data_IF_528995004368
#
_entry.id   IF_528995004368
#
_cell.length_a   1.000
_cell.length_b   1.000
_cell.length_c   1.000
_cell.angle_alpha   90.00
_cell.angle_beta   90.00
_cell.angle_gamma   90.00
#
_symmetry.space_group_name_H-M   'P 1'
#
loop_
_entity.id
_entity.type
_entity.pdbx_description
1 polymer ?
#
# COMPACT_ATOMS: atom_id res chain seq x y z
N UNK A 1 4.58 -3.04 -21.11
CA UNK A 1 4.40 -1.93 -21.65
C UNK A 1 4.83 -0.64 -20.75
N UNK A 2 5.62 0.74 -20.66
CA UNK A 2 6.58 1.09 -19.85
C UNK A 2 5.35 1.52 -18.41
N UNK A 3 4.95 1.15 -17.87
CA UNK A 3 3.93 1.59 -16.44
C UNK A 3 4.53 2.98 -16.08
N UNK A 4 5.31 3.79 -16.25
CA UNK A 4 5.83 5.24 -15.90
C UNK A 4 4.84 5.50 -16.75
N UNK A 5 4.83 6.89 -16.07
CA UNK A 5 3.93 8.33 -16.49
C UNK A 5 4.88 8.68 -17.85
N UNK A 6 4.59 8.93 -18.92
CA UNK A 6 5.37 10.08 -19.81
C UNK A 6 5.15 11.64 -19.97
N UNK A 7 3.78 12.18 -18.97
CA UNK A 7 4.15 13.33 -18.74
C UNK A 7 4.37 13.76 -17.39
N UNK A 8 5.02 12.40 -16.77
CA UNK A 8 5.01 13.46 -15.00
C UNK A 8 6.70 13.56 -15.22
N UNK A 9 6.66 15.09 -14.74
CA UNK A 9 8.33 16.07 -14.22
C UNK A 9 9.08 15.15 -13.61
N UNK A 10 10.31 14.72 -14.14
CA UNK A 10 11.74 14.47 -13.15
C UNK A 10 11.55 15.46 -11.60
N UNK A 11 11.95 15.02 -10.39
CA UNK A 11 12.71 15.76 -9.53
C UNK A 11 14.06 16.65 -10.02
N UNK A 12 14.39 18.28 -10.44
CA UNK A 12 13.74 18.98 -9.50
C UNK A 12 12.51 19.98 -10.72
N UNK A 13 12.10 19.41 -11.24
CA UNK A 13 11.16 20.06 -12.64
C UNK A 13 9.58 20.14 -12.12
N UNK A 14 9.26 19.41 -10.77
CA UNK A 14 8.11 19.38 -10.48
C UNK A 14 7.45 20.38 -9.82
N UNK A 15 5.79 20.39 -10.08
CA UNK A 15 5.62 21.60 -9.01
C UNK A 15 5.48 21.57 -6.97
N UNK A 16 6.47 21.45 -7.06
CA UNK A 16 6.71 21.43 -5.44
C UNK A 16 7.86 21.41 -4.46
N UNK A 17 8.18 22.45 -3.64
CA UNK A 17 8.49 22.64 -2.58
C UNK A 17 9.97 21.64 -2.88
N UNK A 18 10.95 21.49 -1.87
CA UNK A 18 12.22 20.78 -2.56
C UNK A 18 13.18 20.74 -0.92
N UNK A 19 12.64 22.37 -0.12
CA UNK A 19 13.44 21.93 1.28
C UNK A 19 12.57 21.17 2.22
N UNK A 20 13.54 19.80 1.72
CA UNK A 20 12.86 18.68 2.61
C UNK A 20 12.97 18.44 4.09
N UNK A 21 13.49 19.62 4.82
CA UNK A 21 13.20 19.90 6.12
C UNK A 21 11.74 20.69 6.49
N UNK A 22 10.98 21.03 5.32
CA UNK A 22 9.34 21.11 5.51
C UNK A 22 8.40 20.03 4.55
N UNK A 23 7.42 20.12 4.80
CA UNK A 23 6.26 19.56 4.05
C UNK A 23 6.61 19.83 2.99
N UNK A 24 6.24 18.46 1.93
CA UNK A 24 6.63 19.31 0.75
C UNK A 24 4.58 20.00 0.05
N UNK A 25 5.19 20.81 -0.08
CA UNK A 25 3.94 21.71 -0.73
C UNK A 25 3.78 22.20 -1.97
N UNK A 26 3.01 22.29 -2.68
CA UNK A 26 2.73 22.27 -4.52
C UNK A 26 2.77 24.09 -4.30
N UNK A 27 4.03 24.26 -5.73
CA UNK A 27 3.90 25.75 -5.75
C UNK A 27 3.14 26.36 -6.54
N UNK A 28 2.53 25.69 -7.22
CA UNK A 28 1.20 26.21 -8.42
C UNK A 28 -0.32 24.67 -8.36
N UNK A 29 -0.90 25.96 -8.40
CA UNK A 29 -2.53 24.86 -8.46
C UNK A 29 -2.16 23.63 -9.57
N UNK A 30 -2.78 22.80 -8.59
CA UNK A 30 -2.53 21.50 -9.46
C UNK A 30 -3.80 20.59 -9.57
N UNK A 31 -3.99 20.15 -10.68
CA UNK A 31 -5.70 19.57 -11.04
C UNK A 31 -5.50 18.25 -10.73
N UNK A 32 -6.75 17.49 -10.44
CA UNK A 32 -7.01 16.25 -10.58
C UNK A 32 -6.72 15.55 -11.59
N UNK A 33 -6.02 14.29 -11.01
CA UNK A 33 -5.52 13.34 -12.62
C UNK A 33 -4.17 13.75 -13.10
N UNK A 34 -3.57 15.21 -12.38
CA UNK A 34 -2.26 15.72 -13.34
C UNK A 34 -1.16 14.74 -12.36
N UNK A 35 -0.18 14.28 -12.75
CA UNK A 35 0.97 13.48 -12.26
C UNK A 35 1.75 14.85 -11.66
N UNK A 36 1.90 14.64 -10.41
CA UNK A 36 2.99 16.06 -9.47
C UNK A 36 4.68 15.48 -10.22
N UNK A 37 4.64 14.10 -9.92
CA UNK A 37 6.08 14.19 -10.41
C UNK A 37 6.41 12.33 -9.95
N UNK A 38 7.69 11.83 -10.68
CA UNK A 38 7.75 10.50 -10.53
C UNK A 38 9.47 10.71 -9.87
N UNK A 39 9.63 9.39 -9.33
CA UNK A 39 10.99 9.40 -8.65
C UNK A 39 11.61 7.99 -8.70
N UNK A 40 12.82 7.45 -8.98
CA UNK A 40 12.94 6.54 -9.56
C UNK A 40 13.78 6.38 -8.10
N UNK A 41 14.39 5.11 -7.47
CA UNK A 41 15.07 4.79 -6.05
C UNK A 41 16.73 4.92 -6.21
N UNK A 42 16.84 5.97 -5.18
CA UNK A 42 18.54 6.34 -5.63
C UNK A 42 19.37 4.65 -5.24
N UNK A 43 18.55 3.82 -4.73
CA UNK A 43 19.19 2.17 -4.20
C UNK A 43 17.92 1.67 -4.51
N UNK A 44 17.90 0.04 -5.04
CA UNK A 44 17.27 -0.50 -4.30
C UNK A 44 17.81 -1.68 -4.16
N UNK A 45 17.10 -2.95 -3.47
CA UNK A 45 17.66 -4.30 -3.13
C UNK A 45 16.51 -5.38 -3.03
N UNK A 46 16.37 -6.34 -4.09
CA UNK A 46 15.92 -7.47 -3.54
C UNK A 46 15.66 -8.23 -2.21
N UNK A 47 14.17 -7.88 -1.42
CA UNK A 47 14.42 -8.63 -0.47
C UNK A 47 14.43 -9.74 -0.15
N UNK A 48 14.35 -10.49 0.76
CA UNK A 48 14.47 -11.99 1.15
C UNK A 48 13.53 -12.74 0.34
N UNK A 49 13.12 -13.67 -0.57
CA UNK A 49 12.68 -14.29 -1.00
C UNK A 49 11.51 -14.83 0.16
N UNK A 50 10.78 -14.79 0.42
CA UNK A 50 9.73 -15.36 1.56
C UNK A 50 9.67 -16.86 0.76
N UNK A 51 10.72 -17.75 1.37
CA UNK A 51 10.06 -19.04 1.34
C UNK A 51 9.00 -19.62 1.87
N UNK A 52 7.66 -19.64 1.66
CA UNK A 52 6.58 -19.81 2.10
C UNK A 52 6.71 -21.27 3.10
N UNK A 53 6.36 -20.82 4.45
CA UNK A 53 6.39 -21.70 5.42
C UNK A 53 6.21 -21.31 6.84
N UNK A 54 4.84 -20.77 7.26
CA UNK A 54 5.09 -20.88 8.60
C UNK A 54 5.75 -21.53 9.92
N UNK A 55 6.43 -21.46 10.47
CA UNK A 55 7.46 -21.94 11.63
C UNK A 55 7.04 -21.44 13.24
N UNK A 56 7.40 -22.47 13.92
CA UNK A 56 6.82 -22.74 15.52
C UNK A 56 8.42 -21.61 15.98
N UNK A 57 7.48 -21.15 16.61
CA UNK A 57 8.72 -20.01 17.50
C UNK A 57 10.27 -20.70 18.68
N UNK A 58 9.88 -22.22 18.63
CA UNK A 58 11.10 -23.46 19.01
C UNK A 58 11.67 -24.36 17.92
N UNK A 59 12.54 -23.83 16.85
CA UNK A 59 13.41 -24.38 16.29
C UNK A 59 14.64 -24.57 16.51
N UNK A 60 15.26 -26.08 17.19
CA UNK A 60 16.73 -26.53 17.40
C UNK A 60 17.51 -27.06 16.42
N UNK A 61 17.56 -26.54 14.90
CA UNK A 61 17.64 -27.33 14.20
C UNK A 61 18.36 -26.18 13.31
N UNK A 62 20.16 -26.62 13.47
CA UNK A 62 20.77 -25.42 12.89
C UNK A 62 21.52 -25.74 11.49
N UNK A 63 20.78 -26.67 10.96
CA UNK A 63 20.61 -26.56 9.09
C UNK A 63 19.34 -26.51 8.79
N UNK A 64 18.15 -25.81 9.76
CA UNK A 64 16.92 -25.35 9.22
C UNK A 64 17.12 -24.44 8.08
N UNK A 65 16.31 -24.40 7.35
CA UNK A 65 16.85 -23.21 6.43
C UNK A 65 15.76 -21.67 6.86
N UNK A 66 14.97 -21.78 7.74
CA UNK A 66 14.27 -21.10 8.44
C UNK A 66 14.92 -19.84 9.59
N UNK A 67 15.75 -20.57 9.90
CA UNK A 67 16.49 -19.32 11.05
C UNK A 67 16.89 -18.23 9.88
N UNK A 68 15.98 -17.22 9.88
CA UNK A 68 16.58 -15.78 8.82
C UNK A 68 17.73 -16.19 8.18
N UNK A 69 17.77 -16.50 7.38
CA UNK A 69 18.98 -16.85 6.07
C UNK A 69 18.71 -15.43 5.55
N UNK A 70 20.09 -14.82 6.15
CA UNK A 70 20.32 -13.64 5.51
C UNK A 70 20.88 -13.63 4.03
N UNK A 71 19.71 -12.91 3.03
CA UNK A 71 19.76 -13.17 1.59
C UNK A 71 21.17 -13.36 1.19
N UNK A 72 20.88 -13.92 0.61
CA UNK A 72 22.75 -13.89 -0.51
C UNK A 72 22.53 -12.92 -1.70
N UNK A 73 23.38 -12.84 -1.90
CA UNK A 73 23.61 -11.04 -3.01
C UNK A 73 23.55 -11.82 -4.02
N UNK A 74 22.15 -11.64 -4.81
CA UNK A 74 21.91 -12.16 -6.27
C UNK A 74 23.35 -11.56 -7.29
N UNK A 75 23.66 -11.83 -8.28
CA UNK A 75 24.64 -12.04 -9.28
C UNK A 75 25.05 -10.25 -9.76
N UNK A 76 23.60 -9.52 -10.06
CA UNK A 76 23.45 -7.99 -10.17
C UNK A 76 23.47 -7.09 -9.38
N UNK A 77 23.19 -7.88 -7.85
CA UNK A 77 23.51 -6.95 -6.79
C UNK A 77 25.17 -6.57 -6.18
N UNK A 78 25.84 -7.67 -6.71
CA UNK A 78 27.40 -7.94 -6.32
C UNK A 78 27.85 -7.31 -7.37
N UNK A 79 27.29 -6.44 -8.59
CA UNK A 79 27.88 -5.60 -9.47
C UNK A 79 27.43 -4.55 -9.15
N UNK A 80 26.89 -3.69 -7.97
CA UNK A 80 26.23 -2.69 -7.45
C UNK A 80 27.13 -2.37 -5.98
N UNK A 81 27.97 -3.55 -5.56
CA UNK A 81 28.48 -3.19 -4.04
C UNK A 81 30.73 -3.24 -4.88
N UNK A 82 30.93 -2.63 -3.92
CA UNK A 82 32.67 -3.03 -3.47
C UNK A 82 32.81 -3.88 -3.77
N UNK A 83 34.25 -4.27 -4.52
CA UNK A 83 34.79 -6.12 -4.18
C UNK A 83 34.79 -6.49 -2.95
N UNK A 84 35.18 -5.32 -1.77
CA UNK A 84 35.29 -5.98 -0.47
C UNK A 84 34.49 -6.40 0.12
N UNK A 85 32.85 -5.69 0.13
CA UNK A 85 31.77 -5.77 0.48
C UNK A 85 31.31 -6.84 0.15
N UNK A 86 31.51 -7.43 -1.29
CA UNK A 86 31.35 -8.62 -1.75
C UNK A 86 32.56 -9.87 -1.07
N UNK A 87 33.38 -9.64 -1.07
CA UNK A 87 33.94 -10.75 -0.10
C UNK A 87 34.03 -11.03 1.04
N UNK A 88 33.64 -9.76 1.83
CA UNK A 88 33.21 -9.70 3.25
C UNK A 88 31.54 -10.29 3.85
N UNK A 89 30.93 -10.17 2.56
CA UNK A 89 29.14 -10.05 2.91
C UNK A 89 28.83 -11.12 4.08
N UNK A 90 29.61 -12.11 4.07
CA UNK A 90 29.07 -13.38 5.18
C UNK A 90 29.48 -12.52 6.63
N UNK A 91 30.52 -12.15 6.75
CA UNK A 91 31.56 -11.90 8.17
C UNK A 91 30.37 -10.92 8.15
N UNK A 92 30.63 -9.19 7.23
CA UNK A 92 29.29 -8.52 7.63
C UNK A 92 28.33 -8.70 8.16
N UNK A 93 27.08 -9.60 7.94
CA UNK A 93 26.21 -9.99 8.14
C UNK A 93 26.52 -10.63 9.77
N UNK A 94 27.04 -11.99 9.82
CA UNK A 94 27.08 -12.03 11.07
C UNK A 94 27.70 -10.97 12.12
N UNK A 95 28.20 -9.91 12.09
CA UNK A 95 28.25 -8.92 12.88
C UNK A 95 27.54 -8.17 13.34
N UNK A 96 26.33 -7.86 12.07
CA UNK A 96 25.41 -7.06 12.02
C UNK A 96 24.47 -8.32 13.31
N UNK A 97 24.18 -9.14 12.63
CA UNK A 97 23.16 -10.38 13.75
C UNK A 97 23.71 -10.29 15.28
N UNK A 98 25.00 -10.01 15.86
CA UNK A 98 25.50 -9.86 17.01
C UNK A 98 25.38 -8.56 17.44
N UNK A 99 24.42 -7.46 16.75
CA UNK A 99 23.66 -6.41 17.44
C UNK A 99 22.75 -6.48 18.37
N UNK A 100 21.88 -5.88 19.48
CA UNK A 100 20.88 -5.65 20.50
C UNK A 100 19.51 -5.51 19.03
N UNK A 101 19.79 -4.49 18.08
CA UNK A 101 19.22 -4.53 17.17
C UNK A 101 19.44 -4.48 15.61
N UNK A 102 19.98 -5.27 14.84
CA UNK A 102 20.59 -5.93 13.87
C UNK A 102 19.27 -4.54 12.73
N UNK A 103 20.02 -3.96 11.92
CA UNK A 103 19.67 -3.73 10.56
C UNK A 103 18.73 -5.12 9.92
N UNK A 104 18.23 -4.11 8.95
CA UNK A 104 17.44 -5.28 8.04
C UNK A 104 18.34 -5.30 7.40
N UNK A 105 17.85 -6.84 6.57
CA UNK A 105 19.00 -7.58 5.12
C UNK A 105 19.20 -5.92 4.06
N UNK A 106 17.97 -5.55 3.89
CA UNK A 106 17.51 -4.76 3.16
C UNK A 106 18.61 -3.38 3.27
N UNK A 107 18.64 -3.02 4.06
CA UNK A 107 19.16 -1.40 5.13
C UNK A 107 20.43 -2.13 5.03
N UNK A 108 20.99 -3.35 4.97
CA UNK A 108 22.77 -3.63 4.87
C UNK A 108 22.81 -3.50 3.63
N UNK A 109 22.32 -4.52 2.55
CA UNK A 109 22.35 -4.07 1.44
C UNK A 109 22.56 -2.64 0.82
N UNK A 110 21.57 -1.60 0.89
CA UNK A 110 21.49 -0.32 0.79
C UNK A 110 22.76 0.36 1.02
N UNK A 111 23.04 0.17 2.11
CA UNK A 111 24.25 0.83 2.83
C UNK A 111 25.84 0.48 1.94
N UNK A 112 25.58 -0.73 1.65
CA UNK A 112 26.51 -0.84 0.95
C UNK A 112 26.92 -0.65 -0.56
N UNK A 113 25.97 -0.72 -1.01
CA UNK A 113 25.45 0.19 -2.26
C UNK A 113 25.88 1.86 -2.04
N UNK A 114 25.47 2.42 -1.17
CA UNK A 114 25.77 3.65 -1.00
C UNK A 114 26.78 3.93 -0.86
N UNK A 115 27.75 3.10 -0.12
CA UNK A 115 28.92 3.04 -0.14
C UNK A 115 29.86 3.10 -1.40
N UNK A 116 29.85 1.71 -2.17
CA UNK A 116 30.05 2.16 -3.53
C UNK A 116 30.01 3.40 -4.39
N UNK A 117 28.78 4.47 -4.53
CA UNK A 117 28.39 5.26 -5.10
C UNK A 117 29.37 6.30 -4.74
N UNK A 118 29.68 6.40 -3.37
CA UNK A 118 30.40 7.28 -2.67
C UNK A 118 31.98 6.93 -3.35
N UNK A 119 32.16 5.75 -3.15
CA UNK A 119 33.44 5.86 -3.84
C UNK A 119 33.85 5.51 -5.28
N UNK A 120 33.01 5.75 -5.92
CA UNK A 120 32.43 6.31 -7.40
C UNK A 120 32.50 7.31 -7.86
N UNK A 121 31.74 8.41 -6.48
CA UNK A 121 31.77 9.73 -6.56
C UNK A 121 31.25 10.60 -4.85
N UNK A 122 32.29 10.85 -4.50
CA UNK A 122 32.53 11.52 -3.43
C UNK A 122 31.38 12.59 -2.87
N UNK A 123 30.78 13.34 -3.64
CA UNK A 123 29.84 13.76 -3.63
C UNK A 123 28.17 13.35 -3.42
N UNK A 124 28.45 12.01 -4.28
CA UNK A 124 26.86 11.58 -4.33
C UNK A 124 25.87 11.44 -3.26
N UNK A 125 26.60 11.06 -2.35
CA UNK A 125 25.78 11.15 -1.08
C UNK A 125 25.41 12.18 -0.10
N UNK A 126 25.30 13.53 -0.60
CA UNK A 126 25.60 15.06 -0.16
C UNK A 126 24.03 15.34 0.28
N UNK A 127 23.39 14.73 -0.85
CA UNK A 127 21.53 15.19 -0.34
C UNK A 127 21.60 14.27 1.08
N UNK A 128 21.67 12.91 0.78
CA UNK A 128 21.15 11.90 1.50
C UNK A 128 21.81 12.26 3.15
N UNK A 129 23.44 13.27 3.37
CA UNK A 129 23.78 12.91 4.38
C UNK A 129 22.78 14.41 5.42
N UNK A 130 21.99 14.86 4.59
CA UNK A 130 21.05 16.40 4.98
C UNK A 130 20.30 15.72 5.29
N UNK A 131 18.91 14.54 5.41
CA UNK A 131 17.95 14.65 5.42
C UNK A 131 17.69 14.54 6.98
N UNK A 132 16.59 14.76 7.54
CA UNK A 132 16.24 14.53 8.65
C UNK A 132 16.20 13.30 9.24
N UNK A 133 16.61 12.36 9.84
CA UNK A 133 16.40 11.37 10.83
C UNK A 133 15.96 11.41 12.34
N UNK A 134 15.84 10.53 12.85
CA UNK A 134 15.65 10.53 14.13
C UNK A 134 16.83 10.24 15.12
N UNK A 135 17.25 10.90 15.97
CA UNK A 135 18.29 10.26 16.86
C UNK A 135 18.21 9.43 17.50
N UNK A 136 19.44 8.17 16.76
CA UNK A 136 19.13 7.18 17.94
C UNK A 136 20.45 6.75 17.65
N UNK A 137 21.50 6.30 19.42
CA UNK A 137 22.30 6.06 19.58
C UNK A 137 23.01 4.64 19.20
N UNK A 138 21.75 3.87 18.92
CA UNK A 138 22.25 2.87 18.06
C UNK A 138 22.74 2.04 16.87
N UNK A 139 22.20 3.76 15.68
CA UNK A 139 23.74 3.88 14.66
C UNK A 139 24.79 4.33 14.64
N UNK A 140 24.92 5.04 15.72
CA UNK A 140 26.17 5.22 15.70
C UNK A 140 27.19 4.22 16.29
N UNK A 141 26.56 3.43 17.41
CA UNK A 141 27.18 1.92 17.32
C UNK A 141 27.28 0.86 16.37
N UNK A 142 26.41 1.04 15.55
CA UNK A 142 26.57 0.10 14.18
C UNK A 142 27.51 0.51 13.35
N UNK A 143 27.34 1.93 12.96
CA UNK A 143 28.48 2.39 12.28
C UNK A 143 30.00 2.48 13.05
N UNK A 144 30.49 2.58 13.92
CA UNK A 144 31.86 2.48 14.90
C UNK A 144 31.94 1.24 14.53
N UNK A 145 31.14 0.50 14.85
CA UNK A 145 31.45 -1.29 14.78
C UNK A 145 31.44 -2.10 14.14
N UNK A 146 31.22 -1.35 12.78
CA UNK A 146 31.04 -2.20 10.99
C UNK A 146 32.56 -1.47 10.77
N UNK A 147 32.75 -0.59 11.34
CA UNK A 147 33.81 0.17 10.52
C UNK A 147 35.35 -0.48 11.31
N UNK A 148 34.81 -0.96 12.30
CA UNK A 148 35.89 -1.87 13.79
C UNK A 148 36.60 -3.18 12.81
N UNK A 149 34.97 -3.73 12.53
CA UNK A 149 35.19 -4.86 12.24
C UNK A 149 35.23 -5.01 10.64
N UNK A 150 35.04 -4.36 9.99
CA UNK A 150 35.17 -4.21 8.45
C UNK A 150 35.88 -3.03 7.89
N UNK A 151 37.19 -2.67 8.16
CA UNK A 151 37.52 -1.66 7.72
C UNK A 151 37.88 -1.22 5.77
N UNK A 152 37.75 -2.45 5.54
CA UNK A 152 37.70 -2.33 4.13
C UNK A 152 36.60 -2.12 3.35
N UNK A 153 35.27 -2.16 3.95
CA UNK A 153 33.89 -2.16 3.57
C UNK A 153 33.28 -0.26 3.47
N UNK A 154 34.17 0.01 4.40
CA UNK A 154 33.32 1.07 4.61
C UNK A 154 34.50 2.32 4.02
N UNK A 155 33.59 3.39 3.27
CA UNK A 155 34.90 4.20 2.29
C UNK A 155 35.70 5.07 3.66
N UNK A 156 36.90 5.10 3.55
CA UNK A 156 37.79 6.15 4.71
C UNK A 156 37.49 7.91 4.63
N UNK A 157 36.78 7.85 3.55
CA UNK A 157 36.13 9.68 3.48
C UNK A 157 34.99 9.70 4.30
N UNK A 158 33.91 8.60 4.18
CA UNK A 158 33.13 8.79 5.25
C UNK A 158 33.61 8.83 6.95
N UNK A 159 33.12 10.10 7.96
CA UNK A 159 33.02 9.82 8.85
C UNK A 159 32.33 8.46 10.02
N UNK A 160 32.18 8.28 10.88
CA UNK A 160 31.46 7.94 11.60
C UNK A 160 30.17 8.14 11.69
N UNK A 161 30.16 9.44 12.22
CA UNK A 161 29.06 10.42 12.10
C UNK A 161 28.07 10.21 10.89
N UNK A 162 28.81 10.32 9.69
CA UNK A 162 28.37 10.40 8.06
C UNK A 162 27.42 9.03 7.85
N UNK A 163 28.61 7.82 8.00
CA UNK A 163 27.74 6.46 8.13
C UNK A 163 26.27 5.95 8.82
N UNK A 164 26.74 6.57 10.30
CA UNK A 164 25.18 6.64 11.44
C UNK A 164 24.00 7.19 10.92
N UNK A 165 24.34 8.23 10.27
CA UNK A 165 23.41 9.21 9.07
C UNK A 165 22.67 8.24 8.26
N UNK A 166 23.39 7.93 7.31
CA UNK A 166 23.13 6.94 6.31
C UNK A 166 21.98 5.90 6.73
N UNK A 167 22.73 5.12 8.09
CA UNK A 167 22.10 4.23 8.45
C UNK A 167 20.40 4.78 8.52
N UNK A 168 20.06 5.97 9.73
CA UNK A 168 18.93 6.62 10.18
C UNK A 168 18.28 6.76 8.59
N UNK A 169 18.67 7.18 7.40
CA UNK A 169 18.20 7.71 6.56
C UNK A 169 17.96 6.35 5.67
N UNK A 170 18.31 5.27 5.43
CA UNK A 170 17.97 3.92 5.37
C UNK A 170 16.60 3.59 5.86
N UNK A 171 17.11 3.51 7.09
CA UNK A 171 15.82 3.06 8.26
C UNK A 171 14.09 3.99 8.07
N UNK A 172 14.69 5.03 7.25
CA UNK A 172 13.42 5.98 7.34
C UNK A 172 13.22 6.43 5.90
N UNK A 173 13.67 6.45 4.89
CA UNK A 173 13.58 6.96 3.85
C UNK A 173 13.42 5.62 2.61
N UNK A 174 13.40 4.38 2.73
CA UNK A 174 13.16 3.45 2.10
C UNK A 174 11.47 2.51 2.00
N UNK A 175 11.23 2.46 0.87
CA UNK A 175 9.71 2.34 0.62
C UNK A 175 9.57 0.98 -0.29
N UNK A 176 8.93 -0.01 0.32
CA UNK A 176 8.54 -1.60 0.06
C UNK A 176 8.47 -0.96 -1.76
N UNK A 177 8.50 -2.10 -2.59
CA UNK A 177 8.22 -1.80 -4.12
C UNK A 177 7.33 -3.39 -4.00
N UNK A 178 6.03 -3.51 -4.16
CA UNK A 178 5.58 -4.87 -4.08
C UNK A 178 6.13 -5.38 -5.18
N UNK A 179 5.63 -4.76 -6.57
CA UNK A 179 5.77 -5.75 -8.06
C UNK A 179 6.89 -6.31 -8.25
N UNK A 180 7.99 -5.78 -7.64
CA UNK A 180 9.45 -6.52 -8.00
C UNK A 180 9.98 -6.75 -6.56
N UNK A 181 8.97 -7.55 -5.36
CA UNK A 181 9.72 -7.61 -3.92
C UNK A 181 10.82 -6.89 -3.58
N UNK A 182 10.86 -5.71 -3.84
CA UNK A 182 12.23 -5.36 -3.59
C UNK A 182 12.11 -4.46 -2.21
N UNK A 183 12.86 -3.03 -1.72
CA UNK A 183 12.92 -2.00 -1.27
C UNK A 183 13.81 -0.80 -1.89
N UNK A 184 13.28 0.30 -2.42
CA UNK A 184 14.16 1.72 -2.52
C UNK A 184 14.35 2.08 -1.62
N UNK A 185 15.38 3.14 -1.85
CA UNK A 185 15.16 4.21 -1.01
C UNK A 185 14.79 5.99 -2.09
N UNK A 186 14.25 6.44 -1.39
CA UNK A 186 13.62 7.71 -1.94
C UNK A 186 13.85 8.69 -1.19
N UNK A 187 13.67 9.91 -1.79
CA UNK A 187 14.08 11.21 -1.25
C UNK A 187 12.82 12.24 -0.73
N UNK A 188 12.00 12.35 -2.05
CA UNK A 188 10.86 13.24 -1.90
C UNK A 188 9.32 12.16 -1.80
N UNK A 189 9.32 11.27 -2.19
CA UNK A 189 8.16 10.12 -2.04
C UNK A 189 8.17 10.43 -0.29
N UNK A 190 8.83 9.17 0.31
CA UNK A 190 8.91 9.49 1.37
C UNK A 190 9.37 10.89 2.43
N UNK A 191 9.02 11.43 1.90
CA UNK A 191 9.32 13.05 2.71
C UNK A 191 7.75 13.27 2.98
N UNK A 192 6.60 12.99 1.92
CA UNK A 192 5.50 13.10 1.97
C UNK A 192 4.60 12.98 2.92
N UNK A 193 3.52 13.57 3.38
CA UNK A 193 2.87 13.27 4.47
C UNK A 193 1.52 12.51 4.37
N UNK A 194 1.62 11.61 5.36
CA UNK A 194 0.48 11.11 6.08
C UNK A 194 -1.28 11.94 5.94
N UNK A 195 -2.25 11.36 4.92
CA UNK A 195 -3.46 11.56 5.56
C UNK A 195 -4.18 10.19 5.15
N UNK A 196 -4.99 9.81 6.04
CA UNK A 196 -6.36 9.39 5.87
C UNK A 196 -7.01 9.57 5.25
N UNK A 197 -7.24 11.11 4.47
CA UNK A 197 -8.16 11.97 3.84
C UNK A 197 -7.09 12.71 2.81
N UNK A 198 -6.45 11.78 1.95
CA UNK A 198 -4.99 12.31 1.11
C UNK A 198 -6.00 13.22 -0.20
N UNK A 199 -4.80 14.35 -0.65
CA UNK A 199 -4.80 14.86 -1.76
C UNK A 199 -4.16 14.01 -3.40
N UNK A 200 -3.59 13.45 -2.79
CA UNK A 200 -2.50 12.68 -3.81
C UNK A 200 -2.56 11.64 -3.72
N UNK A 201 -2.42 10.42 -4.80
CA UNK A 201 -2.19 8.72 -4.21
C UNK A 201 -0.99 8.93 -4.96
N UNK A 202 -0.39 7.91 -4.35
CA UNK A 202 1.38 7.37 -5.17
C UNK A 202 1.03 6.16 -5.62
N UNK A 203 1.38 5.64 -6.64
CA UNK A 203 2.00 4.49 -6.97
C UNK A 203 3.47 3.68 -7.62
N UNK A 204 3.30 2.73 -7.57
CA UNK A 204 4.67 1.87 -7.67
C UNK A 204 4.84 1.31 -9.72
N UNK A 205 5.86 1.45 -10.41
CA UNK A 205 6.15 0.41 -11.18
C UNK A 205 7.73 0.67 -10.95
N UNK A 206 8.33 -1.20 -10.96
CA UNK A 206 10.02 -1.40 -11.10
C UNK A 206 10.05 -0.79 -10.15
N UNK A 207 11.38 0.33 -10.28
CA UNK A 207 11.99 0.49 -9.15
C UNK A 207 11.72 2.08 -9.05
N UNK A 208 10.48 2.77 -9.38
CA UNK A 208 10.15 3.97 -9.44
C UNK A 208 8.67 3.87 -9.25
N UNK A 209 8.69 5.48 -8.26
CA UNK A 209 7.18 6.08 -8.19
C UNK A 209 6.74 6.82 -8.15
N UNK A 210 5.19 7.65 -8.57
CA UNK A 210 5.04 8.22 -9.05
C UNK A 210 3.69 8.78 -7.58
N UNK A 211 3.59 10.05 -8.06
CA UNK A 211 2.23 10.98 -7.39
C UNK A 211 1.72 11.76 -7.93
N UNK A 212 0.26 11.08 -7.98
CA UNK A 212 -0.94 11.62 -9.26
C UNK A 212 -1.79 12.41 -7.72
N UNK A 213 -2.42 13.66 -8.36
CA UNK A 213 -3.50 14.79 -7.34
C UNK A 213 -5.10 13.99 -7.52
N UNK A 214 -5.30 13.53 -7.20
CA UNK A 214 -6.44 13.05 -6.77
C UNK A 214 -7.85 13.58 -6.02
N UNK A 215 -7.26 15.13 -5.98
CA UNK A 215 -8.18 16.19 -5.07
C UNK A 215 -7.35 17.47 -6.08
N UNK A 216 -8.11 18.63 -6.20
CA UNK A 216 -7.51 20.05 -6.51
C UNK A 216 -6.26 20.58 -5.38
N UNK A 217 -5.06 20.47 -5.64
CA UNK A 217 -4.38 21.11 -4.77
C UNK A 217 -3.46 22.07 -5.04
N UNK A 218 -3.93 23.81 -4.09
CA UNK A 218 -3.89 24.65 -4.10
C UNK A 218 -2.05 25.05 -4.16
N UNK A 219 -1.84 26.60 -4.89
CA UNK A 219 -0.36 26.61 -4.51
C UNK A 219 -0.75 27.24 -3.01
N UNK A 220 0.65 26.25 -2.52
CA UNK A 220 1.15 26.65 -0.83
C UNK A 220 0.75 25.48 -0.19
N UNK A 221 -0.49 24.57 -0.46
CA UNK A 221 -0.98 23.78 0.34
C UNK A 221 -0.27 22.53 0.32
N UNK A 222 0.18 21.18 1.09
CA UNK A 222 0.71 20.54 1.69
C UNK A 222 -0.17 19.33 0.67
N UNK A 223 0.59 18.79 0.24
CA UNK A 223 1.09 17.23 -0.74
C UNK A 223 0.71 16.02 0.28
N UNK A 224 -0.49 15.39 0.37
CA UNK A 224 -0.42 14.25 1.25
C UNK A 224 -1.11 12.94 0.67
N UNK A 225 -0.27 11.86 1.22
CA UNK A 225 -0.40 10.51 1.13
C UNK A 225 -1.00 9.48 1.66
N UNK A 226 -1.82 8.66 1.14
CA UNK A 226 -2.52 7.38 2.39
C UNK A 226 -1.07 6.18 2.36
N UNK A 227 0.16 6.01 2.96
CA UNK A 227 1.11 5.31 3.12
C UNK A 227 0.15 3.78 3.88
N UNK A 228 -0.60 4.21 4.63
CA UNK A 228 -0.96 2.84 5.02
C UNK A 228 -2.14 2.12 4.72
N UNK A 229 -2.80 2.45 3.50
CA UNK A 229 -3.99 1.83 3.24
C UNK A 229 -5.15 1.82 3.75
N UNK A 230 -5.22 3.08 5.07
CA UNK A 230 -6.19 3.31 6.16
C UNK A 230 -7.42 3.55 5.67
N UNK A 231 -8.17 3.55 4.00
CA UNK A 231 -9.32 4.56 3.98
C UNK A 231 -10.63 3.46 4.18
N UNK A 232 -10.60 2.62 4.89
CA UNK A 232 -11.98 1.82 4.98
C UNK A 232 -11.29 1.60 6.79
N UNK A 233 -10.87 1.89 7.51
CA UNK A 233 -10.51 0.92 8.70
C UNK A 233 -11.71 2.39 9.55
N UNK A 234 -12.06 1.81 11.01
CA UNK A 234 -12.39 2.69 11.38
C UNK A 234 -11.32 3.68 12.25
N UNK A 235 -12.06 4.90 13.11
CA UNK A 235 -11.28 5.76 13.45
C UNK A 235 -10.43 5.16 14.83
N UNK A 236 -11.01 4.16 15.30
CA UNK A 236 -9.87 3.39 16.56
C UNK A 236 -8.92 2.44 15.75
N UNK A 237 -9.26 1.58 14.62
CA UNK A 237 -8.36 0.47 13.97
C UNK A 237 -7.35 1.60 13.61
N UNK A 238 -7.31 2.84 12.92
CA UNK A 238 -6.62 3.86 12.32
C UNK A 238 -5.12 4.50 13.44
N UNK A 239 -6.10 4.93 14.40
CA UNK A 239 -5.16 5.23 15.68
C UNK A 239 -4.24 4.29 15.97
N UNK A 240 -4.66 2.63 16.56
CA UNK A 240 -3.99 1.71 16.73
C UNK A 240 -2.82 1.30 15.79
N UNK A 241 -3.17 1.43 14.53
CA UNK A 241 -1.71 0.94 13.13
C UNK A 241 -1.02 2.73 13.48
N UNK A 242 -1.44 3.52 13.48
CA UNK A 242 -0.86 4.52 13.20
C UNK A 242 0.41 4.94 14.97
N UNK A 243 -0.36 4.51 15.80
CA UNK A 243 0.30 4.44 17.22
C UNK A 243 1.56 3.51 16.88
N UNK A 244 1.36 2.04 16.31
CA UNK A 244 2.18 1.23 15.74
C UNK A 244 3.27 1.60 14.99
N UNK A 245 3.38 2.30 14.51
CA UNK A 245 3.82 3.11 13.03
C UNK A 245 4.62 4.60 13.95
N UNK A 246 4.43 4.65 15.31
CA UNK A 246 4.86 6.21 15.67
C UNK A 246 4.36 7.57 14.89
N UNK A 247 3.48 7.39 14.37
CA UNK A 247 3.11 8.34 13.64
C UNK A 247 1.70 8.88 13.97
N UNK A 248 1.58 10.37 14.40
CA UNK A 248 0.62 11.19 14.63
C UNK A 248 0.19 11.60 13.10
N UNK A 249 -1.39 11.12 12.77
CA UNK A 249 -1.96 11.59 11.75
C UNK A 249 -2.96 12.82 12.01
N UNK A 250 -3.19 14.25 11.76
CA UNK A 250 -4.07 15.12 12.38
C UNK A 250 -4.81 15.48 11.71
N UNK A 251 -5.39 14.39 10.47
CA UNK A 251 -6.26 15.08 9.51
C UNK A 251 -7.82 15.23 10.21
N UNK A 252 -8.73 15.29 9.81
CA UNK A 252 -10.22 15.65 10.34
C UNK A 252 -10.79 14.11 10.84
N UNK A 253 -10.48 13.18 10.40
CA UNK A 253 -10.75 12.25 10.28
C UNK A 253 -10.66 11.79 11.78
N UNK A 254 -9.00 11.85 11.55
CA UNK A 254 -8.10 11.32 13.33
C UNK A 254 -8.62 12.18 14.13
N UNK A 255 -8.79 13.45 13.61
CA UNK A 255 -9.16 14.26 15.11
C UNK A 255 -10.87 14.09 15.56
N UNK A 256 -11.60 13.58 15.15
CA UNK A 256 -12.93 13.54 15.26
C UNK A 256 -13.67 14.52 15.09
N UNK A 257 -13.49 15.16 13.94
CA UNK A 257 -13.80 16.56 13.60
C UNK A 257 -14.65 16.22 12.16
N UNK A 258 -14.83 15.13 11.38
CA UNK A 258 -15.05 14.65 10.23
C UNK A 258 -15.99 13.34 10.91
N UNK A 259 -17.24 12.77 9.70
CA UNK A 259 -17.89 11.46 10.26
C UNK A 259 -17.13 10.51 9.74
N UNK A 260 -16.94 9.48 10.56
CA UNK A 260 -16.35 8.32 10.57
C UNK A 260 -17.39 7.24 9.49
N UNK A 261 -17.40 7.42 8.53
CA UNK A 261 -18.35 6.69 7.37
C UNK A 261 -17.97 5.21 7.49
N UNK A 262 -17.25 4.59 8.05
CA UNK A 262 -16.68 3.30 7.84
C UNK A 262 -17.21 3.00 9.27
N UNK A 263 -18.06 3.43 10.46
CA UNK A 263 -18.77 3.23 11.48
C UNK A 263 -20.02 3.44 11.26
N UNK A 264 -20.83 3.15 9.86
CA UNK A 264 -22.14 3.23 9.55
C UNK A 264 -23.11 2.10 10.30
N UNK A 265 -24.12 3.55 10.97
CA UNK A 265 -25.21 2.48 11.48
C UNK A 265 -26.83 3.10 10.92
N UNK A 266 -27.85 2.04 10.74
CA UNK A 266 -29.09 2.25 10.63
C UNK A 266 -29.56 3.24 11.37
N UNK A 267 -30.68 4.22 11.22
CA UNK A 267 -31.17 4.86 11.63
C UNK A 267 -32.52 4.37 12.44
N UNK A 268 -32.74 4.53 13.84
CA UNK A 268 -33.81 4.70 14.45
C UNK A 268 -34.84 5.04 14.46
N UNK A 269 -35.01 6.36 13.58
CA UNK A 269 -36.62 7.17 13.79
C UNK A 269 -36.99 5.77 12.78
N UNK A 270 -38.01 5.92 12.97
CA UNK A 270 -39.34 4.56 12.04
C UNK A 270 -39.07 5.61 11.12
N UNK A 271 -39.32 6.96 11.06
CA UNK A 271 -39.85 8.00 10.04
C UNK A 271 -38.72 7.99 8.94
N UNK A 272 -37.40 7.29 9.16
CA UNK A 272 -36.21 7.68 8.66
C UNK A 272 -35.47 6.57 8.29
N UNK A 273 -36.32 5.53 7.17
CA UNK A 273 -35.67 4.17 6.86
C UNK A 273 -34.88 4.25 6.58
N UNK A 274 -34.34 5.27 5.49
CA UNK A 274 -32.86 5.05 5.25
C UNK A 274 -31.81 6.03 5.22
N UNK A 275 -32.10 6.15 6.52
CA UNK A 275 -31.40 7.22 7.12
C UNK A 275 -30.23 6.50 7.86
N UNK A 276 -28.89 7.24 7.59
CA UNK A 276 -27.79 6.31 8.21
C UNK A 276 -26.84 7.24 9.29
N UNK A 277 -26.44 6.63 10.00
CA UNK A 277 -25.98 7.34 11.08
C UNK A 277 -24.26 7.01 10.97
N UNK A 278 -24.17 8.18 11.77
CA UNK A 278 -22.04 8.12 11.69
C UNK A 278 -21.48 8.68 13.06
N UNK A 279 -20.65 8.48 13.85
CA UNK A 279 -19.95 9.02 15.09
C UNK A 279 -19.13 10.48 14.35
N UNK A 280 -19.40 11.55 15.30
CA UNK A 280 -18.35 12.68 14.64
C UNK A 280 -17.86 13.06 15.94
N UNK A 281 -16.72 12.37 16.32
CA UNK A 281 -16.23 12.36 18.25
C UNK A 281 -17.11 11.50 18.77
N UNK A 282 -17.67 11.81 20.01
CA UNK A 282 -18.68 11.03 20.62
C UNK A 282 -20.35 11.40 20.35
N UNK A 283 -20.55 11.89 19.33
CA UNK A 283 -22.03 12.07 18.85
C UNK A 283 -22.17 11.18 17.52
N UNK A 284 -23.38 10.40 17.97
CA UNK A 284 -23.60 10.06 16.79
C UNK A 284 -25.27 10.55 16.27
N UNK A 285 -25.37 10.76 14.53
CA UNK A 285 -26.08 11.81 14.43
C UNK A 285 -26.82 11.06 13.03
N UNK A 286 -27.99 11.18 12.75
CA UNK A 286 -28.22 10.78 11.37
C UNK A 286 -27.99 11.80 10.44
N UNK A 287 -27.58 11.50 8.73
CA UNK A 287 -27.28 12.06 7.78
C UNK A 287 -28.41 13.35 7.22
N UNK A 288 -29.92 12.01 7.34
CA UNK A 288 -30.79 12.27 6.99
C UNK A 288 -32.12 13.23 7.63
N UNK A 289 -32.29 12.51 9.02
CA UNK A 289 -33.50 13.27 9.97
C UNK A 289 -32.23 14.09 10.92
N UNK A 290 -31.42 14.35 10.94
CA UNK A 290 -30.68 14.85 12.07
C UNK A 290 -30.76 14.23 13.40
N UNK A 291 -31.49 13.27 13.58
CA UNK A 291 -31.74 12.98 15.26
C UNK A 291 -30.39 11.95 16.16
N UNK A 292 -29.83 12.84 16.90
CA UNK A 292 -28.81 12.82 17.70
C UNK A 292 -29.18 11.13 18.83
N UNK A 293 -28.53 10.33 18.85
CA UNK A 293 -28.58 9.30 19.70
C UNK A 293 -27.95 9.52 21.02
N UNK A 294 -28.73 9.17 21.68
CA UNK A 294 -27.97 8.81 23.35
C UNK A 294 -27.18 8.00 23.34
N UNK A 295 -26.82 7.96 24.81
CA UNK A 295 -25.58 6.75 25.53
C UNK A 295 -26.33 5.74 25.26
N UNK A 296 -27.61 5.35 26.03
CA UNK A 296 -27.87 3.62 25.47
C UNK A 296 -27.97 3.47 24.25
N UNK A 297 -28.55 4.02 22.74
CA UNK A 297 -28.75 3.90 21.88
C UNK A 297 -26.72 3.83 21.78
N UNK A 298 -26.18 4.47 21.26
CA UNK A 298 -24.77 4.04 21.42
C UNK A 298 -24.00 2.73 22.15
N UNK A 299 -24.51 2.39 23.29
CA UNK A 299 -23.77 1.76 23.99
C UNK A 299 -24.47 0.26 23.54
N UNK A 300 -25.75 0.30 23.29
CA UNK A 300 -26.07 -0.68 22.40
C UNK A 300 -25.74 -1.44 21.06
N UNK A 301 -25.63 -0.78 20.14
CA UNK A 301 -25.00 -0.26 18.94
C UNK A 301 -22.98 -0.87 19.05
N UNK A 302 -22.77 -0.53 19.89
CA UNK A 302 -21.30 -1.09 20.48
C UNK A 302 -21.25 -2.16 20.64
N UNK A 303 -21.63 -3.04 21.84
CA UNK A 303 -22.20 -3.85 21.95
C UNK A 303 -22.54 -4.96 20.97
N UNK A 304 -22.78 -4.21 19.99
CA UNK A 304 -23.42 -5.50 19.00
C UNK A 304 -22.54 -5.33 18.04
N UNK A 305 -21.49 -4.05 17.42
CA UNK A 305 -20.23 -4.19 16.71
C UNK A 305 -19.45 -5.01 17.61
N UNK A 306 -19.37 -5.39 18.82
CA UNK A 306 -17.97 -6.39 19.61
C UNK A 306 -18.64 -7.67 18.74
N UNK A 307 -19.74 -7.93 19.33
CA UNK A 307 -20.19 -9.28 19.21
C UNK A 307 -20.13 -9.42 17.65
N UNK A 308 -20.49 -8.78 16.42
CA UNK A 308 -20.16 -8.87 15.48
C UNK A 308 -18.60 -9.12 14.81
N UNK A 309 -17.74 -8.11 15.54
CA UNK A 309 -16.00 -8.61 15.15
C UNK A 309 -15.74 -9.85 15.91
N UNK A 310 -16.03 -10.47 17.36
CA UNK A 310 -15.87 -11.64 18.14
C UNK A 310 -16.70 -13.24 16.99
N UNK A 311 -17.91 -12.74 16.69
CA UNK A 311 -18.57 -14.16 16.55
C UNK A 311 -18.99 -14.46 15.10
N UNK A 312 -19.10 -13.17 14.00
CA UNK A 312 -19.10 -13.47 12.93
C UNK A 312 -18.68 -14.58 11.98
N UNK A 313 -19.49 -15.77 12.22
CA UNK A 313 -18.69 -16.66 10.87
C UNK A 313 -20.12 -16.89 10.40
N UNK A 314 -19.79 -16.83 9.19
CA UNK A 314 -20.68 -16.44 7.49
C UNK A 314 -20.22 -17.81 6.66
N UNK A 315 -20.79 -18.58 5.78
CA UNK A 315 -19.90 -19.51 4.81
C UNK A 315 -20.15 -18.97 3.34
N UNK A 316 -21.76 -18.40 3.28
CA UNK A 316 -22.59 -18.03 1.81
C UNK A 316 -22.78 -15.93 2.01
N UNK A 317 -22.69 -15.68 1.00
CA UNK A 317 -23.59 -14.53 1.05
C UNK A 317 -24.81 -14.38 1.17
N UNK A 318 -25.67 -14.88 1.43
CA UNK A 318 -27.15 -14.68 1.88
C UNK A 318 -26.90 -15.25 3.58
N UNK A 319 -26.03 -15.66 3.84
CA UNK A 319 -26.32 -15.52 5.24
C UNK A 319 -25.55 -14.11 5.57
N UNK A 320 -24.68 -13.73 5.29
CA UNK A 320 -24.18 -12.19 5.27
C UNK A 320 -25.31 -11.02 5.09
N UNK A 321 -25.87 -11.06 4.00
CA UNK A 321 -27.38 -10.19 3.63
C UNK A 321 -28.20 -10.56 4.66
N UNK A 322 -28.70 -12.00 5.23
CA UNK A 322 -29.68 -11.77 6.64
C UNK A 322 -29.15 -11.28 7.81
N UNK A 323 -27.65 -11.31 8.27
CA UNK A 323 -27.24 -10.87 9.38
C UNK A 323 -27.40 -9.37 9.39
N UNK A 324 -27.12 -8.80 7.63
CA UNK A 324 -26.61 -7.29 7.65
C UNK A 324 -28.42 -6.76 7.66
N UNK A 325 -29.27 -7.21 7.15
CA UNK A 325 -30.62 -7.00 7.27
C UNK A 325 -31.26 -6.73 8.49
N UNK A 326 -30.72 -8.33 9.59
CA UNK A 326 -31.03 -8.03 10.66
C UNK A 326 -30.70 -7.20 11.71
N UNK A 327 -29.46 -6.49 11.60
CA UNK A 327 -28.59 -5.60 12.75
C UNK A 327 -28.72 -4.38 12.45
N UNK A 328 -28.81 -3.35 13.50
CA UNK A 328 -28.70 -2.29 13.25
C UNK A 328 -27.33 -1.50 12.66
N UNK A 329 -26.37 -2.34 12.59
CA UNK A 329 -25.24 -1.40 11.88
C UNK A 329 -25.99 -1.69 9.86
N UNK A 330 -25.13 -0.29 9.20
CA UNK A 330 -25.37 -0.63 7.99
C UNK A 330 -24.62 -1.23 7.23
N UNK A 331 -25.02 -1.74 6.42
CA UNK A 331 -24.19 -2.16 4.64
C UNK A 331 -22.97 -1.97 4.58
N UNK A 332 -22.64 -0.61 4.82
CA UNK A 332 -20.89 0.29 4.53
C UNK A 332 -20.58 0.32 5.89
N UNK A 333 -20.79 -0.59 7.10
CA UNK A 333 -20.33 -0.75 8.30
C UNK A 333 -18.75 -1.60 7.92
N UNK A 334 -17.77 -1.23 8.64
CA UNK A 334 -16.62 -1.46 7.80
C UNK A 334 -16.32 -3.03 8.19
N UNK A 335 -17.08 -3.37 9.38
CA UNK A 335 -17.14 -5.50 9.92
C UNK A 335 -18.11 -6.19 8.63
N UNK A 336 -19.02 -5.42 8.02
CA UNK A 336 -19.51 -5.82 6.90
C UNK A 336 -19.08 -5.90 5.50
N UNK A 337 -18.13 -4.58 5.19
CA UNK A 337 -17.21 -4.28 4.27
C UNK A 337 -15.78 -5.42 4.06
N UNK A 338 -15.23 -5.85 5.53
CA UNK A 338 -13.96 -6.64 5.53
C UNK A 338 -14.80 -8.09 5.76
N UNK A 339 -15.94 -7.97 6.01
CA UNK A 339 -16.57 -9.74 5.96
C UNK A 339 -16.66 -9.59 4.02
N UNK A 340 -17.32 -9.26 3.39
CA UNK A 340 -17.44 -9.03 1.91
C UNK A 340 -15.59 -9.37 1.07
N UNK A 341 -14.71 -8.47 1.77
CA UNK A 341 -13.43 -8.91 1.14
C UNK A 341 -13.42 -10.10 1.65
N UNK A 342 -12.99 -10.56 2.39
CA UNK A 342 -12.32 -11.81 2.51
C UNK A 342 -12.73 -12.57 1.82
N UNK A 343 -14.45 -12.70 1.80
CA UNK A 343 -15.30 -13.20 0.98
C UNK A 343 -15.00 -13.80 -0.60
N UNK A 344 -14.24 -12.77 -1.33
CA UNK A 344 -13.80 -12.72 -2.76
C UNK A 344 -12.48 -12.77 -2.51
N UNK A 345 -11.62 -12.41 -1.84
CA UNK A 345 -10.34 -12.93 -1.76
C UNK A 345 -9.55 -13.96 -1.61
N UNK A 346 -10.75 -15.06 -0.52
CA UNK A 346 -10.23 -16.30 0.20
C UNK A 346 -11.18 -17.64 -0.64
N UNK A 347 -12.12 -16.88 -1.49
CA UNK A 347 -12.85 -18.33 -2.18
C UNK A 347 -13.66 -19.19 -1.64
N UNK A 348 -14.08 -18.11 -0.28
CA UNK A 348 -14.72 -18.67 0.73
C UNK A 348 -16.16 -19.38 0.11
N UNK A 349 -16.50 -19.14 -0.93
CA UNK A 349 -17.86 -19.93 -1.44
C UNK A 349 -17.59 -19.94 -3.33
N UNK A 350 -16.50 -20.75 -3.24
CA UNK A 350 -16.34 -21.28 -4.72
C UNK A 350 -17.24 -21.97 -5.46
N UNK A 351 -18.11 -22.21 -5.32
CA UNK A 351 -19.59 -22.46 -5.88
C UNK A 351 -20.51 -20.88 -6.37
N UNK A 352 -20.00 -19.96 -5.93
CA UNK A 352 -20.62 -18.68 -5.81
C UNK A 352 -20.70 -18.37 -7.39
N UNK A 353 -22.14 -18.46 -8.17
CA UNK A 353 -22.71 -17.89 -9.19
C UNK A 353 -22.13 -16.34 -9.83
N UNK A 354 -21.82 -16.37 -10.69
CA UNK A 354 -20.92 -15.41 -11.45
C UNK A 354 -21.54 -13.69 -11.28
N UNK A 355 -23.08 -13.98 -11.46
CA UNK A 355 -24.07 -12.74 -11.34
C UNK A 355 -24.09 -12.52 -10.03
N UNK A 356 -24.16 -13.20 -9.10
CA UNK A 356 -23.68 -13.18 -7.32
C UNK A 356 -22.38 -12.21 -7.07
N UNK A 357 -21.77 -12.96 -7.38
CA UNK A 357 -20.30 -12.18 -7.45
C UNK A 357 -20.27 -10.93 -7.81
N UNK A 358 -20.84 -10.21 -9.55
CA UNK A 358 -21.04 -9.33 -9.88
C UNK A 358 -21.69 -8.17 -8.63
N UNK A 359 -23.04 -8.99 -8.11
CA UNK A 359 -23.52 -8.19 -7.57
C UNK A 359 -22.87 -7.83 -5.99
N UNK A 360 -21.86 -8.66 -5.32
CA UNK A 360 -20.85 -8.81 -4.65
C UNK A 360 -19.85 -6.97 -4.36
N UNK A 361 -19.41 -7.33 -5.77
CA UNK A 361 -19.05 -6.40 -6.40
C UNK A 361 -19.25 -5.08 -6.27
N UNK A 362 -20.79 -4.66 -6.76
CA UNK A 362 -21.44 -3.65 -7.03
C UNK A 362 -21.47 -2.79 -5.49
N UNK A 363 -22.11 -4.12 -4.25
CA UNK A 363 -21.95 -3.58 -2.71
C UNK A 363 -20.57 -3.42 -2.40
N UNK A 364 -19.65 -3.53 -3.09
CA UNK A 364 -18.29 -3.16 -1.93
C UNK A 364 -17.75 -1.91 -2.86
N UNK A 365 -18.47 -1.72 -4.58
CA UNK A 365 -18.13 -0.45 -4.75
C UNK A 365 -18.91 0.10 -4.55
N UNK A 366 -20.28 0.29 -4.05
CA UNK A 366 -21.18 1.15 -3.63
C UNK A 366 -20.76 1.35 -2.14
N UNK A 367 -20.40 0.42 -1.29
CA UNK A 367 -19.61 1.29 -0.10
C UNK A 367 -18.38 1.51 0.30
N UNK A 368 -17.88 1.49 -1.03
CA UNK A 368 -16.33 2.40 -1.30
C UNK A 368 -16.84 3.51 -1.44
N UNK A 369 -17.47 3.84 -2.52
CA UNK A 369 -17.77 5.32 -3.27
C UNK A 369 -18.32 5.94 -1.69
N UNK A 370 -19.32 5.37 -0.67
CA UNK A 370 -19.98 6.48 0.24
C UNK A 370 -18.92 6.39 1.35
N UNK A 371 -18.08 5.81 1.60
CA UNK A 371 -16.64 6.42 2.69
C UNK A 371 -15.73 7.03 2.24
N UNK A 372 -15.27 6.36 0.62
CA UNK A 372 -13.84 6.94 0.29
C UNK A 372 -14.43 7.88 -0.97
N UNK A 373 -14.70 9.29 -0.44
CA UNK A 373 -15.31 10.62 -1.29
C UNK A 373 -14.73 10.42 -2.52
N UNK A 374 -13.40 10.26 -2.21
CA UNK A 374 -12.15 10.46 -3.86
C UNK A 374 -11.67 9.55 -4.82
N UNK A 375 -11.17 9.80 -5.64
CA UNK A 375 -10.79 9.10 -6.87
C UNK A 375 -9.84 8.11 -6.11
N UNK A 376 -9.53 6.56 -5.98
CA UNK A 376 -9.14 5.81 -5.60
C UNK A 376 -8.80 3.93 -6.21
N UNK A 377 -7.38 3.94 -5.86
CA UNK A 377 -7.04 2.39 -7.01
C UNK A 377 -7.88 1.39 -6.47
N UNK A 378 -8.39 0.95 -5.63
CA UNK A 378 -9.14 -0.50 -4.86
C UNK A 378 -10.78 0.26 -5.98
N UNK A 379 -10.87 1.22 -6.00
CA UNK A 379 -12.26 1.42 -7.19
C UNK A 379 -12.22 0.90 -8.85
N UNK A 380 -10.82 1.33 -9.08
CA UNK A 380 -10.67 0.40 -10.41
C UNK A 380 -10.63 -1.13 -10.18
N UNK A 381 -9.56 -1.74 -9.01
CA UNK A 381 -9.80 -3.01 -8.90
C UNK A 381 -11.28 -3.48 -9.10
N UNK A 382 -12.14 -2.60 -8.37
CA UNK A 382 -13.66 -3.57 -8.53
C UNK A 382 -14.39 -3.65 -9.78
N UNK A 383 -14.25 -2.48 -10.19
CA UNK A 383 -14.43 -2.52 -11.69
C UNK A 383 -13.66 -3.24 -12.59
N UNK A 384 -12.59 -3.53 -12.58
CA UNK A 384 -11.90 -4.68 -13.70
C UNK A 384 -12.72 -5.46 -13.51
N UNK A 385 -12.36 -6.18 -12.10
CA UNK A 385 -13.12 -7.86 -11.86
C UNK A 385 -14.60 -7.62 -11.87
N UNK A 386 -15.75 -6.46 -12.22
CA UNK A 386 -17.22 -6.68 -12.52
C UNK A 386 -16.54 -6.97 -14.30
N UNK A 387 -15.90 -5.89 -14.92
CA UNK A 387 -15.69 -6.16 -16.40
C UNK A 387 -15.22 -7.74 -16.69
N UNK A 388 -14.25 -8.17 -16.18
CA UNK A 388 -14.23 -9.34 -16.43
C UNK A 388 -15.34 -10.84 -16.12
N UNK A 389 -15.68 -10.30 -15.17
CA UNK A 389 -17.11 -11.02 -14.71
C UNK A 389 -17.94 -10.87 -15.92
N UNK A 390 -18.12 -9.87 -15.85
CA UNK A 390 -19.50 -9.72 -17.33
C UNK A 390 -18.97 -10.21 -19.07
N UNK A 391 -17.33 -10.26 -19.04
CA UNK A 391 -17.00 -11.23 -19.80
C UNK A 391 -17.06 -12.56 -19.91
N UNK A 392 -17.33 -13.67 -18.83
CA UNK A 392 -17.30 -14.53 -18.39
C UNK A 392 -18.48 -14.78 -18.63
N UNK A 393 -19.35 -13.86 -18.76
CA UNK A 393 -21.10 -14.27 -18.41
C UNK A 393 -21.96 -13.95 -19.98
N UNK A 394 -20.74 -13.56 -20.30
CA UNK A 394 -20.83 -13.08 -22.16
C UNK A 394 -21.66 -11.88 -22.13
N UNK A 395 -21.99 -11.04 -21.10
CA UNK A 395 -22.07 -9.65 -21.43
C UNK A 395 -21.63 -8.42 -21.73
N UNK A 396 -20.93 -8.47 -23.08
CA UNK A 396 -19.62 -7.42 -23.43
C UNK A 396 -20.21 -5.93 -23.33
N UNK A 397 -21.31 -5.78 -23.67
CA UNK A 397 -22.17 -4.75 -23.53
C UNK A 397 -21.55 -3.70 -22.09
N UNK A 398 -22.07 -4.58 -21.13
CA UNK A 398 -22.13 -4.38 -19.38
C UNK A 398 -20.43 -4.21 -19.56
N UNK A 399 -19.43 -5.13 -19.59
CA UNK A 399 -18.31 -4.89 -19.53
C UNK A 399 -17.68 -3.97 -19.86
N UNK A 400 -17.65 -3.56 -21.18
CA UNK A 400 -17.65 -2.36 -21.93
C UNK A 400 -17.43 -1.13 -21.30
N UNK A 401 -18.80 -1.19 -20.61
CA UNK A 401 -19.30 0.12 -19.25
C UNK A 401 -18.44 0.04 -18.20
N UNK A 402 -17.72 -1.13 -17.72
CA UNK A 402 -17.30 -0.94 -16.38
C UNK A 402 -15.82 -0.73 -16.66
N UNK A 403 -14.77 -1.16 -18.11
CA UNK A 403 -13.47 -0.82 -18.75
C UNK A 403 -13.50 0.90 -18.52
N UNK A 404 -15.15 1.51 -18.83
CA UNK A 404 -15.02 3.07 -19.49
C UNK A 404 -14.40 3.43 -18.31
N UNK A 405 -15.71 3.09 -17.01
CA UNK A 405 -15.51 3.32 -15.74
C UNK A 405 -14.44 3.60 -15.05
N UNK A 406 -13.31 2.19 -15.28
CA UNK A 406 -12.11 1.85 -14.82
C UNK A 406 -10.95 2.76 -15.51
N UNK A 407 -11.35 3.20 -16.59
CA UNK A 407 -10.40 3.82 -17.54
C UNK A 407 -10.64 5.18 -16.75
N UNK A 408 -12.14 5.99 -16.82
CA UNK A 408 -11.78 7.06 -16.01
C UNK A 408 -11.60 7.66 -14.55
N UNK A 409 -11.67 6.06 -13.65
CA UNK A 409 -11.07 6.50 -12.82
C UNK A 409 -9.33 6.26 -12.55
N UNK A 410 -8.59 5.28 -13.26
CA UNK A 410 -7.28 5.39 -14.04
C UNK A 410 -6.82 6.87 -14.25
N UNK A 411 -7.57 7.39 -14.57
CA UNK A 411 -6.72 9.23 -15.37
C UNK A 411 -6.69 9.84 -13.79
N UNK A 412 -7.61 9.79 -13.00
CA UNK A 412 -7.72 10.26 -11.89
C UNK A 412 -6.72 9.91 -10.83
N UNK A 413 -6.77 8.39 -11.07
CA UNK A 413 -5.49 8.00 -9.84
C UNK A 413 -4.04 7.98 -10.41
N UNK A 414 -4.35 7.21 -11.46
CA UNK A 414 -1.99 7.03 -11.97
C UNK A 414 -1.94 8.00 -12.70
N UNK A 415 -2.76 8.82 -13.42
CA UNK A 415 -2.72 10.01 -14.67
C UNK A 415 -2.84 9.39 -16.08
N UNK A 416 -3.21 10.31 -17.02
CA UNK A 416 -3.61 9.89 -18.54
C UNK A 416 -2.46 8.93 -18.96
N UNK A 417 -1.13 9.34 -18.73
CA UNK A 417 -0.22 8.85 -19.54
C UNK A 417 0.14 7.32 -18.91
N UNK A 418 -0.17 7.13 -18.21
CA UNK A 418 0.36 5.59 -17.50
C UNK A 418 0.20 4.43 -18.19
N UNK A 419 0.86 3.37 -18.33
CA UNK A 419 0.93 2.16 -18.66
C UNK A 419 -0.68 1.59 -18.37
N UNK A 420 -0.97 1.64 -17.47
CA UNK A 420 -2.29 0.79 -16.65
C UNK A 420 -3.49 1.58 -17.04
N UNK A 421 -2.90 2.94 -16.91
CA UNK A 421 -4.55 3.77 -17.78
C UNK A 421 -4.75 3.29 -19.28
N UNK A 422 -3.49 3.48 -19.78
CA UNK A 422 -3.43 3.16 -21.10
C UNK A 422 -4.11 1.50 -21.71
N UNK A 423 -3.49 0.60 -20.64
CA UNK A 423 -3.91 -0.61 -20.98
C UNK A 423 -5.69 -0.99 -20.67
N UNK A 424 -6.28 0.07 -19.57
CA UNK A 424 -7.60 0.65 -19.59
C UNK A 424 -8.15 1.30 -21.33
N UNK A 425 -7.58 2.01 -21.48
CA UNK A 425 -7.81 2.82 -22.59
C UNK A 425 -8.42 1.67 -23.81
N UNK A 426 -7.23 1.01 -24.15
CA UNK A 426 -7.19 -0.42 -25.18
C UNK A 426 -8.29 -1.56 -24.62
N UNK A 427 -8.86 -1.84 -23.55
CA UNK A 427 -9.91 -1.92 -23.05
C UNK A 427 -11.67 -1.70 -23.64
N UNK A 428 -11.07 -0.50 -23.77
CA UNK A 428 -12.72 0.43 -23.92
C UNK A 428 -12.21 0.54 -25.28
N UNK A 429 -11.63 0.91 -25.87
CA UNK A 429 -11.36 0.58 -27.78
C UNK A 429 -11.72 -0.64 -28.06
N UNK A 430 -10.91 -2.13 -27.39
CA UNK A 430 -10.60 -3.21 -27.72
C UNK A 430 -10.99 -4.05 -26.71
N UNK A 431 -13.06 -3.82 -26.55
CA UNK A 431 -13.21 -4.62 -25.50
C UNK A 431 -12.94 -6.27 -25.88
N UNK A 432 -12.63 -7.02 -25.29
CA UNK A 432 -12.67 -7.96 -25.17
C UNK A 432 -14.39 -9.22 -25.36
N UNK A 433 -14.16 -9.91 -26.42
CA UNK A 433 -15.69 -10.67 -26.48
C UNK A 433 -15.48 -11.85 -26.11
N UNK A 434 -14.88 -12.70 -25.29
CA UNK A 434 -14.65 -13.66 -25.31
C UNK A 434 -12.95 -14.06 -23.97
N UNK A 435 -13.24 -14.81 -23.33
CA UNK A 435 -12.37 -15.57 -22.24
C UNK A 435 -10.90 -15.52 -23.01
N UNK A 436 -10.89 -16.19 -23.93
CA UNK A 436 -9.47 -15.81 -24.59
C UNK A 436 -8.57 -14.76 -25.07
N UNK A 437 -9.67 -13.93 -26.00
CA UNK A 437 -9.39 -12.50 -25.94
C UNK A 437 -8.93 -11.31 -24.95
N UNK A 438 -9.61 -11.81 -23.94
CA UNK A 438 -9.57 -11.35 -21.97
C UNK A 438 -7.69 -11.90 -22.07
N UNK A 439 -7.78 -13.18 -21.95
CA UNK A 439 -6.26 -13.78 -21.60
C UNK A 439 -4.86 -12.45 -22.58
N UNK A 440 -5.06 -13.21 -23.67
CA UNK A 440 -4.09 -12.46 -24.76
C UNK A 440 -4.20 -11.10 -23.99
N UNK A 441 -4.86 -10.19 -24.04
CA UNK A 441 -5.02 -8.64 -23.55
C UNK A 441 -4.64 -8.11 -22.43
N UNK A 442 -4.69 -9.33 -21.79
CA UNK A 442 -3.96 -9.35 -20.12
C UNK A 442 -2.21 -9.43 -20.55
N UNK A 443 -1.93 -10.05 -21.13
CA UNK A 443 -0.64 -10.86 -21.64
C UNK A 443 -0.54 -12.40 -20.91
N UNK A 444 -1.33 -12.98 -21.18
CA UNK A 444 -1.33 -14.25 -20.80
C UNK A 444 -1.12 -15.56 -21.84
N UNK A 445 0.14 -15.33 -22.40
CA UNK A 445 0.12 -16.38 -23.95
C UNK A 445 -0.06 -17.59 -23.18
N UNK A 446 -1.21 -18.35 -24.17
CA UNK A 446 -1.70 -19.90 -24.00
C UNK A 446 -0.03 -20.40 -24.52
N UNK A 447 0.55 -21.16 -23.17
CA UNK A 447 1.75 -21.65 -23.17
C UNK A 447 1.24 -22.72 -23.44
N UNK A 448 1.44 -23.88 -24.56
CA UNK A 448 0.72 -25.08 -25.26
C UNK A 448 1.51 -25.62 -24.24
N UNK A 449 1.80 -25.94 -23.12
CA UNK A 449 2.33 -27.09 -22.22
C UNK A 449 1.41 -27.16 -20.75
N UNK A 450 0.58 -26.55 -20.69
CA UNK A 450 -0.73 -26.63 -19.63
C UNK A 450 -1.48 -27.92 -20.04
N UNK A 451 -1.02 -29.02 -20.71
CA UNK A 451 -1.91 -29.88 -20.51
C UNK A 451 -1.03 -31.36 -19.58
N UNK A 452 -0.27 -31.23 -18.72
CA UNK A 452 0.67 -31.48 -18.01
C UNK A 452 0.48 -31.79 -16.52
N UNK A 453 0.33 -30.65 -15.91
CA UNK A 453 0.28 -30.03 -14.52
C UNK A 453 -1.31 -29.69 -13.75
N UNK A 454 -2.15 -30.41 -14.28
CA UNK A 454 -3.22 -30.25 -13.35
C UNK A 454 -3.22 -31.34 -12.47
N UNK A 455 -2.09 -31.53 -11.56
CA UNK A 455 -2.38 -32.12 -10.17
C UNK A 455 -0.93 -31.22 -9.31
N UNK A 456 -1.56 -30.62 -8.56
CA UNK A 456 -0.99 -30.00 -7.25
C UNK A 456 -0.78 -28.13 -8.06
N UNK A 457 -1.57 -27.34 -8.01
CA UNK A 457 -1.37 -26.25 -8.52
C UNK A 457 -2.33 -25.49 -6.99
N UNK A 458 -2.20 -25.32 -5.56
CA UNK A 458 -2.88 -25.03 -4.65
C UNK A 458 -3.08 -23.34 -5.06
N UNK A 459 -4.42 -22.81 -4.94
CA UNK A 459 -4.11 -21.36 -5.48
C UNK A 459 -4.11 -20.49 -4.28
N UNK A 460 -3.09 -19.90 -4.39
CA UNK A 460 -2.94 -18.74 -3.38
C UNK A 460 -2.38 -17.88 -4.56
N UNK A 461 -3.38 -16.60 -4.98
CA UNK A 461 -3.49 -14.96 -5.50
C UNK A 461 -2.25 -14.51 -4.02
N UNK A 462 -1.46 -13.67 -4.48
CA UNK A 462 -0.59 -12.77 -3.29
C UNK A 462 -1.52 -12.03 -2.39
N UNK A 463 -1.27 -12.43 -1.24
CA UNK A 463 -2.00 -11.52 -0.23
C UNK A 463 -1.63 -10.37 -0.46
N UNK A 464 -2.65 -9.42 -0.30
CA UNK A 464 -2.71 -8.22 -0.29
C UNK A 464 -2.57 -7.85 1.57
N UNK A 465 -1.86 -7.22 2.10
CA UNK A 465 -2.17 -6.82 3.37
C UNK A 465 -1.18 -7.27 4.33
N UNK A 466 0.65 -6.73 4.07
CA UNK A 466 1.16 -6.90 5.33
C UNK A 466 2.73 -6.61 4.93
N UNK A 467 3.88 -5.40 6.08
CA UNK A 467 3.82 -5.08 6.29
C UNK A 467 4.61 -3.39 5.92
N UNK A 468 3.66 -2.33 6.53
CA UNK A 468 4.40 -1.26 6.60
C UNK A 468 4.53 -0.55 7.74
N UNK A 469 6.04 -1.15 8.23
CA UNK A 469 6.84 -1.01 9.78
C UNK A 469 7.80 -0.32 9.82
N UNK A 470 8.06 0.63 8.59
CA UNK A 470 9.17 1.46 8.72
C UNK A 470 9.39 3.01 7.92
N UNK A 471 8.00 3.25 7.45
CA UNK A 471 8.05 4.85 6.83
C UNK A 471 7.42 5.63 8.24
N UNK A 472 8.32 6.24 8.95
CA UNK A 472 8.45 6.95 9.81
C UNK A 472 9.76 7.58 9.97
#
# INVERSE_FOLDING_TARGET
MSLLPTDASTIPEAPITYDLSKPLAATEDISVGQVIFYESAFVTSVGPIELEGEHEEECEDSTCPGCERVANLEDDEQEEMSAAAVEEWGEINEYWNTMEIPPSAEVRKHLCKLFHTYEMDSTSLNELLTLPIHEDESNMTAAVGLREAHPAVVPPGLSDDQVAQLIGVLDRYCIPLEEINSTGLFLYVSSLQHSCTPNASFTDAEDALWVTAIKPIAAGEVVTVDFFNLYYSSRADRAEVLEGMHLTCSCDLCLGLSPDRTRAFKCKNESCTDGIVHPTGDVFACTTCGATWDNEAIDAVSKEEIRLMNELIIYTRAELENIIAASPLHRHHYIFYRTFINFMDEAVDEDMPLDQGLEVYKGLLASLNYVVDYPHAQKIHFLNHMAQTCILMEDIELAKSYYEQAYAMSCLVFGETCGETRMFQRFVEHTPQNVAEMREMYGHEDTEDEEEEEEEDDGEEPSVYANFANVQ
#
